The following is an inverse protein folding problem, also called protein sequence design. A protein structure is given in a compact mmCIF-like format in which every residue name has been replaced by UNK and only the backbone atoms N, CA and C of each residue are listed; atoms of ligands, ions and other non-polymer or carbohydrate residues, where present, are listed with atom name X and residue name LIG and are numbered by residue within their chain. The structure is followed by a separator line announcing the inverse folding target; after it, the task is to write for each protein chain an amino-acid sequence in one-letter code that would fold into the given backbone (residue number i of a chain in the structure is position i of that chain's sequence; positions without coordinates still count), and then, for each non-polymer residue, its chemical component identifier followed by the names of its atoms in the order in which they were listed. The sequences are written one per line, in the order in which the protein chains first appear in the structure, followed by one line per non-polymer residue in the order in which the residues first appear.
data_IF_838985353004
#
_entry.id   IF_838985353004
#
_cell.length_a   1.000
_cell.length_b   1.000
_cell.length_c   1.000
_cell.angle_alpha   90.00
_cell.angle_beta   90.00
_cell.angle_gamma   90.00
#
_symmetry.space_group_name_H-M   'P 1'
#
loop_
_entity.id
_entity.type
_entity.pdbx_description
1 polymer ?
#
# COMPACT_ATOMS: atom_id res chain seq x y z
N UNK A 1 0.93 5.46 -11.19
CA UNK A 1 1.21 4.65 -10.09
C UNK A 1 0.45 3.69 -9.19
N UNK A 2 1.49 2.86 -8.51
CA UNK A 2 0.33 1.33 -7.95
C UNK A 2 0.07 1.83 -6.58
N UNK A 3 -1.20 0.79 -6.41
CA UNK A 3 -1.48 0.61 -4.89
C UNK A 3 -0.51 1.50 -3.77
N UNK A 4 0.36 1.05 -3.66
CA UNK A 4 1.74 1.35 -2.53
C UNK A 4 1.87 2.97 -2.78
N UNK A 5 2.25 3.30 -4.27
CA UNK A 5 2.35 4.39 -4.13
C UNK A 5 1.47 5.89 -3.79
N UNK A 6 0.24 4.55 -3.70
CA UNK A 6 -0.89 5.62 -3.71
C UNK A 6 -1.33 6.13 -1.69
N UNK A 7 -1.06 5.00 -1.32
CA UNK A 7 -0.73 4.83 0.23
C UNK A 7 0.41 5.81 0.53
N UNK A 8 1.28 5.46 -0.02
CA UNK A 8 2.12 6.19 0.62
C UNK A 8 1.79 7.70 0.61
N UNK A 9 1.63 8.18 -0.86
CA UNK A 9 0.99 9.52 -0.81
C UNK A 9 0.06 9.79 0.37
N UNK A 10 -0.92 9.12 0.83
CA UNK A 10 -1.51 9.78 1.50
C UNK A 10 -1.49 9.60 2.83
N UNK A 11 -0.09 8.92 3.26
CA UNK A 11 0.32 9.08 4.58
C UNK A 11 1.16 10.60 4.66
N UNK A 12 1.53 11.36 3.59
CA UNK A 12 2.12 12.45 3.34
C UNK A 12 0.78 13.66 4.43
N UNK A 13 -0.01 13.32 4.31
CA UNK A 13 -1.13 14.59 4.51
C UNK A 13 -1.54 14.28 6.61
N UNK A 14 -1.06 13.23 6.83
CA UNK A 14 -1.22 12.51 7.89
C UNK A 14 -0.35 12.91 9.35
N UNK A 15 -0.18 13.79 10.37
CA UNK A 15 0.85 14.12 11.63
C UNK A 15 1.74 13.10 11.41
N UNK A 16 1.38 11.76 11.57
CA UNK A 16 2.04 10.51 12.66
C UNK A 16 1.96 9.80 11.01
N UNK A 17 1.70 10.40 10.09
CA UNK A 17 2.49 9.01 8.64
C UNK A 17 1.42 7.81 8.64
N UNK A 18 0.42 7.43 9.12
CA UNK A 18 -0.27 6.68 9.22
C UNK A 18 -1.21 7.07 7.93
N UNK A 19 -1.98 5.50 7.82
CA UNK A 19 -3.10 5.54 6.57
C UNK A 19 -4.36 4.92 7.84
N UNK A 20 -5.10 5.63 7.57
CA UNK A 20 -6.13 5.38 8.37
C UNK A 20 -7.15 3.88 7.81
N UNK A 21 -7.98 3.43 8.67
CA UNK A 21 -8.71 2.27 8.68
C UNK A 21 -9.25 2.02 6.73
N UNK A 22 -9.94 2.92 6.97
CA UNK A 22 -11.34 3.19 5.20
C UNK A 22 -10.30 3.44 4.53
N UNK A 23 -8.90 3.98 3.90
CA UNK A 23 -8.20 4.14 3.15
C UNK A 23 -7.31 2.73 3.20
N UNK A 24 -6.77 2.09 4.16
CA UNK A 24 -6.00 0.88 3.67
C UNK A 24 -7.00 -0.24 3.13
N UNK A 25 -8.32 -0.44 3.61
CA UNK A 25 -9.28 -1.26 3.22
C UNK A 25 -9.99 -1.18 1.53
N UNK A 26 -9.77 0.02 0.98
CA UNK A 26 -10.35 0.47 0.03
C UNK A 26 -8.97 -0.06 -1.20
N UNK A 27 -7.46 0.56 -0.19
CA UNK A 27 -6.69 0.48 -1.39
C UNK A 27 -5.79 -1.32 -1.24
N UNK A 28 -6.14 -2.18 -0.49
CA UNK A 28 -5.77 -3.30 0.10
C UNK A 28 -6.49 -4.08 0.67
N UNK A 29 -8.14 -4.49 -0.13
CA UNK A 29 -9.41 -4.92 0.43
C UNK A 29 -9.23 -6.38 1.11
N UNK A 30 -9.64 -7.02 2.04
CA UNK A 30 -9.57 -7.94 2.45
C UNK A 30 -10.39 -9.19 2.00
N UNK A 31 -11.04 -8.54 0.90
CA UNK A 31 -11.91 -10.09 0.31
C UNK A 31 -11.66 -9.36 -1.87
N UNK A 32 -11.01 -10.31 -2.35
CA UNK A 32 -10.80 -10.09 -3.73
C UNK A 32 -12.38 -9.74 -4.84
N UNK A 33 -12.19 -8.87 -5.66
CA UNK A 33 -13.27 -8.52 -6.62
C UNK A 33 -14.33 -10.23 -6.43
N UNK A 34 -15.44 -9.94 -5.98
CA UNK A 34 -16.25 -10.53 -6.02
C UNK A 34 -17.09 -11.32 -7.42
N UNK A 35 -16.14 -10.94 -8.67
CA UNK A 35 -16.37 -11.71 -9.96
C UNK A 35 -15.37 -12.93 -10.10
N UNK A 36 -13.92 -12.95 -9.63
CA UNK A 36 -12.98 -14.01 -9.07
C UNK A 36 -13.77 -14.87 -8.06
N UNK A 37 -14.11 -16.17 -8.49
CA UNK A 37 -14.79 -16.78 -7.85
C UNK A 37 -13.29 -17.88 -8.01
N UNK A 38 -12.82 -18.52 -6.53
CA UNK A 38 -11.96 -19.54 -6.60
C UNK A 38 -12.44 -20.81 -7.03
N UNK A 39 -11.61 -21.73 -7.25
CA UNK A 39 -12.15 -22.85 -7.86
C UNK A 39 -13.22 -23.71 -6.78
N UNK A 40 -13.88 -23.80 -5.99
CA UNK A 40 -14.41 -23.89 -4.52
C UNK A 40 -15.66 -22.78 -4.69
N UNK A 41 -15.90 -21.59 -5.74
CA UNK A 41 -17.12 -21.05 -5.49
C UNK A 41 -16.84 -19.71 -4.07
N UNK A 42 -15.64 -20.08 -3.86
CA UNK A 42 -15.57 -18.84 -2.85
C UNK A 42 -15.00 -17.20 -3.21
N UNK A 43 -15.38 -16.53 -2.79
CA UNK A 43 -14.61 -15.08 -2.74
C UNK A 43 -13.11 -15.13 -2.78
N UNK A 44 -11.97 -14.97 -3.69
CA UNK A 44 -11.08 -15.16 -3.55
C UNK A 44 -10.07 -13.88 -2.79
N UNK A 45 -9.35 -14.43 -2.21
CA UNK A 45 -8.37 -13.59 -0.41
C UNK A 45 -8.32 -12.08 -1.53
N UNK A 46 -8.65 -10.76 -0.97
CA UNK A 46 -8.31 -10.06 -1.23
C UNK A 46 -6.48 -9.81 -0.60
N UNK A 47 -5.61 -8.70 -1.03
CA UNK A 47 -4.48 -8.05 -0.36
C UNK A 47 -4.05 -7.92 0.94
N UNK A 48 -5.06 -7.35 2.04
CA UNK A 48 -4.82 -6.80 3.24
C UNK A 48 -3.84 -8.08 3.94
N UNK A 49 -4.06 -9.26 3.73
CA UNK A 49 -3.51 -10.49 4.79
C UNK A 49 -1.85 -9.98 3.48
N UNK A 50 -2.12 -10.20 2.49
CA UNK A 50 -0.64 -10.08 2.48
C UNK A 50 0.48 -9.23 2.94
N UNK A 51 -0.29 -8.08 2.90
CA UNK A 51 0.44 -6.42 2.97
C UNK A 51 0.82 -6.76 4.43
N UNK A 52 0.18 -7.52 4.92
CA UNK A 52 0.51 -7.73 6.74
C UNK A 52 1.30 -8.45 6.84
N UNK A 53 1.26 -9.88 6.35
CA UNK A 53 2.25 -10.91 6.51
C UNK A 53 3.61 -10.34 5.89
N UNK A 54 4.23 -9.86 4.84
CA UNK A 54 4.88 -9.28 4.43
C UNK A 54 5.47 -7.91 4.94
N UNK A 55 4.76 -7.69 6.24
CA UNK A 55 5.12 -6.29 6.82
C UNK A 55 5.57 -5.44 5.97
N UNK A 56 4.78 -4.78 4.51
CA UNK A 56 4.32 -4.08 4.30
C UNK A 56 4.27 -2.50 4.80
N UNK A 57 2.82 -3.20 5.71
CA UNK A 57 2.02 -2.38 6.55
C UNK A 57 1.79 -3.14 7.65
N UNK A 58 2.43 -2.15 8.61
CA UNK A 58 1.89 -2.75 10.23
C UNK A 58 0.90 -1.85 10.81
N UNK A 59 -0.28 -2.66 12.31
CA UNK A 59 -1.07 -1.95 12.96
C UNK A 59 -0.22 -0.65 13.43
N UNK A 60 -0.53 0.35 13.32
CA UNK A 60 -0.26 1.43 14.57
C UNK A 60 -1.43 2.60 14.74
N UNK A 61 -2.03 2.27 15.97
CA UNK A 61 -3.47 3.07 16.63
C UNK A 61 -4.52 2.04 16.15
N UNK A 62 -5.08 3.11 15.22
CA UNK A 62 -6.42 3.00 14.78
C UNK A 62 -6.24 2.80 12.98
N UNK A 63 -5.14 2.76 12.78
CA UNK A 63 -4.61 2.73 11.20
C UNK A 63 -3.42 1.87 10.83
N UNK A 64 -2.77 2.09 10.07
CA UNK A 64 -1.94 1.45 9.63
C UNK A 64 -0.41 2.15 8.94
N UNK A 65 1.03 1.86 9.23
CA UNK A 65 1.85 2.90 8.78
C UNK A 65 2.59 1.90 7.87
N UNK A 66 3.60 2.11 7.08
CA UNK A 66 4.54 1.26 6.59
C UNK A 66 5.24 0.63 7.46
N UNK A 67 5.85 -0.46 7.67
CA UNK A 67 6.58 -1.51 8.40
C UNK A 67 8.23 -0.95 8.20
N UNK A 68 8.45 -0.43 7.09
CA UNK A 68 9.69 0.46 6.98
C UNK A 68 9.43 1.45 6.34
N UNK A 69 9.99 2.48 6.97
CA UNK A 69 9.88 4.17 6.82
C UNK A 69 10.77 4.67 5.51
N UNK A 70 11.82 4.03 5.15
CA UNK A 70 12.76 3.88 4.32
C UNK A 70 11.99 3.36 2.61
N UNK A 71 11.48 2.70 3.01
CA UNK A 71 10.42 2.76 1.81
C UNK A 71 9.40 3.37 1.36
N UNK A 72 8.58 3.76 2.24
CA UNK A 72 7.73 5.21 2.27
C UNK A 72 8.50 6.09 1.55
N UNK A 73 9.47 6.27 1.69
CA UNK A 73 10.14 7.48 1.46
C UNK A 73 10.57 7.23 -0.07
N UNK A 74 11.54 6.11 -0.39
CA UNK A 74 11.41 5.70 -1.89
C UNK A 74 10.64 5.38 -2.38
N UNK A 75 9.48 5.73 -2.55
CA UNK A 75 8.24 4.64 -3.31
C UNK A 75 7.91 6.33 -3.23
N UNK A 76 8.30 7.27 -2.13
CA UNK A 76 7.84 9.02 -2.98
C UNK A 76 9.19 9.51 -3.55
N UNK A 77 10.29 9.17 -3.82
CA UNK A 77 11.45 9.42 -3.45
C UNK A 77 11.56 9.08 -5.35
N UNK A 78 11.45 8.21 -5.54
CA UNK A 78 11.30 7.25 -6.76
C UNK A 78 10.48 7.88 -8.67
N UNK A 79 10.54 9.52 -8.15
CA UNK A 79 10.52 10.45 -9.64
C UNK A 79 11.75 10.95 -9.64
N UNK A 80 12.81 10.49 -9.74
CA UNK A 80 14.12 11.01 -10.41
C UNK A 80 14.16 10.26 -12.01
N UNK A 81 14.07 10.90 -13.20
CA UNK A 81 13.91 10.55 -14.19
C UNK A 81 15.56 10.38 -14.11
N UNK A 82 16.40 9.01 -13.85
CA UNK A 82 17.69 8.33 -13.95
C UNK A 82 18.31 9.02 -15.54
N UNK A 83 17.17 8.26 -16.40
CA UNK A 83 17.74 8.20 -18.08
C UNK A 83 18.16 10.44 -18.36
N UNK A 84 17.18 10.99 -17.54
CA UNK A 84 16.92 12.19 -18.42
C UNK A 84 18.43 12.94 -17.43
N UNK A 85 18.67 12.56 -16.24
CA UNK A 85 19.56 13.08 -15.00
C UNK A 85 21.44 12.57 -15.53
N UNK A 86 21.29 11.59 -16.21
CA UNK A 86 22.98 10.85 -17.05
C UNK A 86 23.03 11.14 -18.29
N UNK A 87 21.98 11.64 -19.11
CA UNK A 87 22.10 12.23 -20.49
C UNK A 87 22.18 13.71 -20.76
N UNK A 88 22.79 14.49 -19.21
CA UNK A 88 23.30 15.89 -19.46
C UNK A 88 24.84 15.70 -19.02
#
# INVERSE_FOLDING_TARGET
AGKAHEAARRCLGTEDGTLDRASFEELFPASGPGTVFDEHGGTAPGWADAVLAEGLFVPAGDGHRFGHEELADWLQGAHLDLDGALHT
#
